data_IF_568605924482
#
_entry.id   IF_568605924482
#
_cell.length_a   1.000
_cell.length_b   1.000
_cell.length_c   1.000
_cell.angle_alpha   90.00
_cell.angle_beta   90.00
_cell.angle_gamma   90.00
#
_symmetry.space_group_name_H-M   'P 1'
#
loop_
_entity.id
_entity.type
_entity.pdbx_description
1 polymer ?
#
# COMPACT_ATOMS: atom_id res chain seq x y z
N UNK A 1 36.52 12.71 26.09
CA UNK A 1 34.89 13.38 26.49
C UNK A 1 34.62 14.55 25.94
N UNK A 2 33.26 14.45 25.97
CA UNK A 2 32.13 13.54 26.01
C UNK A 2 30.50 13.80 25.04
N UNK A 3 30.01 12.61 24.89
CA UNK A 3 29.22 12.30 24.29
C UNK A 3 27.99 12.91 24.71
N UNK A 4 27.57 14.42 24.15
CA UNK A 4 26.51 14.45 24.71
C UNK A 4 25.25 14.05 24.54
N UNK A 5 24.61 13.70 25.50
CA UNK A 5 23.20 12.79 25.84
C UNK A 5 22.36 13.87 25.08
N UNK A 6 21.48 13.80 23.84
CA UNK A 6 20.74 14.44 23.15
C UNK A 6 19.40 14.37 23.95
N UNK A 7 19.29 13.80 24.94
CA UNK A 7 17.88 14.38 26.10
C UNK A 7 18.52 15.13 26.66
N UNK A 8 19.32 15.77 27.18
CA UNK A 8 19.58 17.28 28.02
C UNK A 8 19.55 18.46 26.68
N UNK A 9 19.80 18.37 25.44
CA UNK A 9 19.28 19.36 25.08
C UNK A 9 17.98 19.69 24.51
N UNK A 10 17.18 18.51 24.14
CA UNK A 10 15.91 18.94 24.41
C UNK A 10 14.80 19.96 25.84
N UNK A 11 15.52 19.07 27.06
CA UNK A 11 14.93 20.48 27.98
C UNK A 11 14.96 21.70 27.98
N UNK A 12 16.66 22.14 27.20
CA UNK A 12 16.60 23.40 26.54
C UNK A 12 16.36 23.95 25.64
N UNK A 13 15.18 23.30 24.89
CA UNK A 13 14.69 23.31 23.72
C UNK A 13 13.24 24.49 23.88
N UNK A 14 12.30 23.78 25.30
CA UNK A 14 11.42 23.48 25.24
C UNK A 14 11.29 25.39 25.69
N UNK A 15 11.63 25.97 26.11
CA UNK A 15 11.91 27.21 26.45
C UNK A 15 11.46 28.14 25.12
N UNK A 16 13.19 28.38 24.57
CA UNK A 16 12.72 28.81 22.98
C UNK A 16 12.10 28.52 22.15
N UNK A 17 11.33 27.06 22.26
CA UNK A 17 10.28 26.57 21.19
C UNK A 17 8.80 27.40 21.21
N UNK A 18 8.47 27.47 22.87
CA UNK A 18 7.54 28.18 23.36
C UNK A 18 7.15 29.89 22.82
N UNK A 19 8.89 30.37 23.10
CA UNK A 19 8.36 31.62 22.29
C UNK A 19 8.12 32.07 20.44
N UNK A 20 8.88 30.71 20.26
CA UNK A 20 9.17 30.83 18.45
C UNK A 20 7.74 30.20 18.62
N UNK A 21 6.77 29.77 18.94
CA UNK A 21 4.91 29.13 18.48
C UNK A 21 4.50 30.56 18.94
N UNK A 22 4.87 31.66 19.27
CA UNK A 22 3.90 32.69 19.86
C UNK A 22 4.89 33.90 19.22
N UNK A 23 5.92 33.91 18.32
CA UNK A 23 6.08 34.61 17.66
C UNK A 23 5.18 35.88 17.07
N UNK A 24 5.79 37.02 16.58
CA UNK A 24 5.14 37.76 15.71
C UNK A 24 5.72 37.57 14.23
N UNK A 25 7.04 36.92 13.96
CA UNK A 25 7.18 36.84 12.64
C UNK A 25 6.56 34.90 12.36
N UNK A 26 5.69 35.17 10.94
CA UNK A 26 4.95 34.08 10.91
C UNK A 26 6.10 32.82 10.15
N UNK A 27 7.08 33.35 9.92
CA UNK A 27 8.21 32.72 9.27
C UNK A 27 8.75 31.73 10.52
N UNK A 28 8.87 32.59 11.76
CA UNK A 28 8.95 31.42 12.90
C UNK A 28 8.39 30.85 13.52
N UNK A 29 7.20 30.95 13.71
CA UNK A 29 6.13 30.25 14.17
C UNK A 29 5.69 28.86 13.39
N UNK A 30 5.83 29.31 11.68
CA UNK A 30 6.19 28.02 11.15
C UNK A 30 6.98 27.12 11.42
N UNK A 31 7.99 27.55 11.38
CA UNK A 31 9.30 26.85 12.17
C UNK A 31 9.48 25.86 13.21
N UNK A 32 8.57 26.35 14.40
CA UNK A 32 8.32 26.16 15.76
C UNK A 32 6.92 25.16 15.42
N UNK A 33 5.95 25.26 14.44
CA UNK A 33 5.16 24.35 14.19
C UNK A 33 6.17 23.05 13.98
N UNK A 34 6.85 22.89 12.86
CA UNK A 34 7.59 21.98 12.63
C UNK A 34 8.26 21.12 13.49
N UNK A 35 8.97 21.86 14.59
CA UNK A 35 10.03 21.79 15.85
C UNK A 35 9.39 21.18 16.64
N UNK A 36 7.96 21.23 16.91
CA UNK A 36 7.27 20.49 17.96
C UNK A 36 7.02 18.95 17.47
N UNK A 37 7.16 18.71 16.02
CA UNK A 37 6.88 17.24 15.28
C UNK A 37 7.83 16.61 15.54
N UNK A 38 9.53 17.47 15.70
CA UNK A 38 10.77 16.77 15.44
C UNK A 38 11.14 16.72 16.89
N UNK A 39 10.36 17.48 17.82
CA UNK A 39 10.86 17.25 19.35
C UNK A 39 10.00 16.27 20.03
N UNK A 40 8.62 15.71 19.30
CA UNK A 40 7.75 14.52 19.77
C UNK A 40 8.18 13.76 19.26
N UNK A 41 9.01 13.28 18.15
CA UNK A 41 10.51 12.26 17.93
C UNK A 41 11.06 11.74 18.77
N UNK A 42 11.62 12.78 19.75
CA UNK A 42 13.04 13.05 20.56
C UNK A 42 12.38 12.86 21.72
N UNK A 43 11.12 13.34 22.44
CA UNK A 43 10.65 13.35 23.58
C UNK A 43 9.48 13.43 23.69
N UNK A 44 8.49 12.79 23.56
CA UNK A 44 6.89 12.69 23.57
C UNK A 44 6.95 13.62 24.96
N UNK A 45 7.34 13.19 26.19
CA UNK A 45 7.05 13.80 27.57
C UNK A 45 7.12 15.28 27.74
N UNK A 46 8.12 15.80 27.30
CA UNK A 46 7.91 17.11 26.93
C UNK A 46 7.24 18.13 26.23
N UNK A 47 6.86 17.36 25.14
CA UNK A 47 5.76 17.79 24.31
C UNK A 47 4.48 17.68 24.95
N UNK A 48 4.09 16.58 25.95
CA UNK A 48 2.74 16.67 26.37
C UNK A 48 2.87 17.84 27.85
N UNK A 49 3.87 17.85 28.73
CA UNK A 49 4.10 18.62 29.40
C UNK A 49 4.05 19.91 29.67
N UNK A 50 4.81 20.71 28.17
CA UNK A 50 4.89 21.74 27.92
C UNK A 50 3.31 22.42 27.29
N UNK A 51 2.43 21.08 26.79
CA UNK A 51 1.06 21.74 26.01
C UNK A 51 1.77 21.64 24.48
N UNK A 52 2.09 21.84 24.15
CA UNK A 52 2.48 22.21 22.20
C UNK A 52 1.53 21.85 21.56
N UNK A 53 1.14 20.40 21.79
CA UNK A 53 0.23 20.04 20.85
C UNK A 53 -1.09 20.73 20.80
N UNK A 54 -1.51 21.28 22.48
CA UNK A 54 -2.68 21.89 22.12
C UNK A 54 -2.38 24.02 21.43
N UNK A 55 -0.84 24.01 21.96
CA UNK A 55 -0.41 25.13 21.11
C UNK A 55 -0.46 25.26 19.60
N UNK A 56 -0.17 23.41 18.91
CA UNK A 56 -0.28 23.67 17.68
C UNK A 56 -2.21 23.96 16.95
N UNK A 57 -3.22 23.14 18.06
CA UNK A 57 -4.25 23.19 17.37
C UNK A 57 -4.65 24.57 17.87
N UNK A 58 -4.01 25.75 18.15
CA UNK A 58 -4.92 26.90 18.43
C UNK A 58 -4.18 27.16 17.03
N UNK A 59 -2.90 27.08 16.71
CA UNK A 59 -2.39 27.23 15.70
C UNK A 59 -3.12 27.02 13.97
N UNK A 60 -4.16 26.24 14.06
CA UNK A 60 -4.86 26.01 12.96
C UNK A 60 -5.91 27.44 13.11
N UNK A 61 -5.98 28.62 13.72
CA UNK A 61 -6.71 29.36 13.91
C UNK A 61 -5.47 30.66 13.55
N UNK A 62 -4.57 30.68 13.14
CA UNK A 62 -3.23 31.47 12.75
C UNK A 62 -3.73 32.47 11.55
N UNK A 63 -3.59 33.62 11.43
CA UNK A 63 -3.99 34.42 10.25
C UNK A 63 -3.02 34.09 8.93
N UNK A 64 -2.17 33.44 9.23
CA UNK A 64 -1.27 33.25 8.13
C UNK A 64 -1.16 31.81 7.67
N UNK A 65 -1.37 31.66 6.35
CA UNK A 65 -1.91 30.09 5.92
C UNK A 65 -0.64 29.09 5.66
N UNK A 66 0.34 29.98 5.88
CA UNK A 66 1.46 28.74 5.85
C UNK A 66 1.45 28.34 7.56
N UNK A 67 1.54 29.06 8.38
CA UNK A 67 1.76 28.75 9.68
C UNK A 67 0.48 27.81 9.89
N UNK A 68 -0.55 27.83 9.21
CA UNK A 68 -2.01 26.89 9.37
C UNK A 68 -1.57 25.43 8.91
N UNK A 69 -0.75 25.79 7.58
CA UNK A 69 -0.57 24.28 6.86
C UNK A 69 0.68 23.37 7.34
N UNK A 70 1.52 24.36 8.28
CA UNK A 70 2.79 23.61 8.72
C UNK A 70 2.07 23.27 10.44
N UNK A 71 1.47 23.45 11.14
CA UNK A 71 0.68 23.32 12.33
C UNK A 71 -0.43 22.12 12.15
N UNK A 72 -0.61 21.92 10.73
CA UNK A 72 -2.04 20.77 10.28
C UNK A 72 -0.68 19.45 10.21
N UNK A 73 0.16 20.18 9.39
CA UNK A 73 1.11 18.84 8.67
C UNK A 73 1.84 18.15 10.34
N UNK A 74 2.22 18.75 11.34
CA UNK A 74 2.68 18.56 12.69
C UNK A 74 1.87 17.78 13.13
N UNK A 75 1.07 18.30 13.27
CA UNK A 75 -0.29 17.81 14.09
C UNK A 75 -0.52 16.21 13.43
N UNK A 76 -0.67 16.18 11.95
CA UNK A 76 -0.79 14.74 11.23
C UNK A 76 0.29 13.86 11.84
N UNK A 77 1.47 14.16 11.57
CA UNK A 77 2.78 13.82 12.46
C UNK A 77 2.64 13.01 13.51
N UNK A 78 2.51 14.24 14.73
CA UNK A 78 2.26 13.92 15.92
C UNK A 78 1.36 12.48 15.49
N UNK A 79 0.27 12.66 15.23
CA UNK A 79 -0.99 11.99 15.46
C UNK A 79 -0.52 10.51 14.98
N UNK A 80 0.16 10.46 13.53
CA UNK A 80 0.18 9.47 13.16
C UNK A 80 1.53 8.10 13.78
N UNK A 81 2.37 9.17 14.37
CA UNK A 81 3.38 8.22 15.42
C UNK A 81 3.16 8.08 16.65
N UNK A 82 1.67 8.69 17.17
CA UNK A 82 1.11 8.37 18.43
C UNK A 82 0.33 6.80 17.69
N UNK A 83 -0.22 6.83 16.74
CA UNK A 83 -0.64 5.62 16.24
C UNK A 83 0.46 4.33 16.62
N UNK A 84 1.94 4.74 15.53
CA UNK A 84 2.42 3.50 15.64
C UNK A 84 3.21 3.03 17.19
N UNK A 85 3.00 3.80 17.98
CA UNK A 85 3.86 4.08 19.26
C UNK A 85 2.58 2.89 20.01
N UNK A 86 1.68 3.52 19.99
CA UNK A 86 0.69 2.75 21.08
C UNK A 86 0.09 1.62 20.64
N UNK A 87 0.49 1.36 19.10
CA UNK A 87 0.50 -0.05 18.67
C UNK A 87 1.58 -0.76 19.55
N UNK A 88 3.08 -0.34 19.08
CA UNK A 88 3.90 -0.38 19.67
C UNK A 88 3.72 -1.44 21.47
N UNK A 89 3.05 -0.42 22.24
CA UNK A 89 3.31 -0.36 23.87
C UNK A 89 2.06 -1.77 23.73
N UNK A 90 0.88 -1.40 22.85
CA UNK A 90 0.03 -2.57 22.98
C UNK A 90 0.37 -4.40 22.62
N UNK A 91 1.42 -4.09 21.67
CA UNK A 91 2.16 -5.04 21.30
C UNK A 91 3.16 -5.55 22.79
N UNK A 92 3.67 -4.76 23.14
CA UNK A 92 4.83 -5.28 24.53
C UNK A 92 3.64 -5.98 25.78
N UNK A 93 2.56 -5.66 26.07
CA UNK A 93 1.57 -5.27 27.03
C UNK A 93 1.20 -6.96 26.61
N UNK A 94 0.51 -6.89 25.29
CA UNK A 94 0.15 -8.66 24.76
C UNK A 94 1.19 -10.14 25.11
N UNK A 95 2.64 -9.46 25.17
CA UNK A 95 3.71 -10.23 25.53
C UNK A 95 3.65 -10.49 27.37
N UNK A 96 3.10 -9.50 27.74
CA UNK A 96 2.67 -9.52 29.26
C UNK A 96 1.47 -10.28 29.87
N UNK A 97 0.42 -10.51 29.32
CA UNK A 97 -1.11 -10.34 29.74
C UNK A 97 -0.94 -11.91 28.91
N UNK A 98 -1.45 -12.46 30.15
CA UNK A 98 -1.53 -14.49 30.51
C UNK A 98 -3.13 -14.37 29.69
N UNK A 99 -4.03 -13.62 29.78
CA UNK A 99 -5.23 -13.65 29.35
C UNK A 99 -5.42 -13.36 27.47
N UNK A 100 -5.79 -14.43 27.15
CA UNK A 100 -5.90 -14.59 25.46
C UNK A 100 -7.37 -14.16 25.05
N UNK A 101 -8.12 -13.69 25.91
CA UNK A 101 -9.51 -13.13 25.29
C UNK A 101 -9.13 -11.51 25.68
N UNK A 102 -7.90 -11.04 26.11
CA UNK A 102 -7.68 -9.65 26.57
C UNK A 102 -6.84 -9.24 25.07
N UNK A 103 -6.11 -10.20 24.57
CA UNK A 103 -5.20 -10.37 23.47
C UNK A 103 -6.15 -10.30 22.06
N UNK A 104 -7.12 -10.89 22.43
CA UNK A 104 -7.99 -11.14 20.98
C UNK A 104 -8.79 -10.10 21.01
N UNK A 105 -8.79 -8.82 22.49
CA UNK A 105 -9.97 -7.69 22.10
C UNK A 105 -9.10 -6.85 21.51
N UNK A 106 -7.58 -6.51 22.42
CA UNK A 106 -6.53 -5.59 21.87
C UNK A 106 -6.17 -5.69 20.25
N UNK A 107 -6.09 -6.71 19.68
CA UNK A 107 -5.62 -7.55 18.28
C UNK A 107 -6.71 -6.67 17.97
N UNK A 108 -8.44 -6.69 17.90
CA UNK A 108 -9.57 -6.14 17.13
C UNK A 108 -9.40 -4.60 16.83
N UNK A 109 -8.92 -4.00 18.33
CA UNK A 109 -8.75 -2.48 18.54
C UNK A 109 -7.85 -2.42 17.13
N UNK A 110 -6.97 -2.82 17.53
CA UNK A 110 -5.51 -2.19 16.27
C UNK A 110 -6.21 -2.17 14.96
N UNK A 111 -6.72 -3.02 14.57
CA UNK A 111 -6.84 -2.99 12.84
C UNK A 111 -7.64 -2.20 12.37
N UNK A 112 -8.28 -1.65 13.03
CA UNK A 112 -9.29 0.40 12.40
C UNK A 112 -7.96 1.28 12.30
N UNK A 113 -7.12 1.22 13.31
CA UNK A 113 -6.16 2.61 13.33
C UNK A 113 -5.21 2.41 12.11
N UNK A 114 -4.60 0.80 12.16
CA UNK A 114 -3.67 0.83 10.99
C UNK A 114 -4.23 0.56 9.42
N UNK A 115 -5.42 0.15 9.37
CA UNK A 115 -6.13 0.52 8.16
C UNK A 115 -6.79 2.07 7.96
N UNK A 116 -6.60 2.84 8.76
CA UNK A 116 -6.61 4.52 8.83
C UNK A 116 -4.80 4.49 8.02
N UNK A 117 -4.35 4.29 8.53
CA UNK A 117 -2.95 4.51 8.12
C UNK A 117 -2.75 4.34 6.67
N UNK A 118 -3.79 3.45 6.46
CA UNK A 118 -2.96 3.04 4.74
C UNK A 118 -3.82 3.94 3.73
N UNK A 119 -5.18 4.69 4.66
CA UNK A 119 -5.79 5.88 3.52
C UNK A 119 -5.21 7.44 3.70
N UNK A 120 -3.96 7.43 4.12
CA UNK A 120 -3.04 8.90 4.35
C UNK A 120 -2.31 9.02 3.14
N UNK A 121 -1.36 10.29 2.90
CA UNK A 121 -0.58 10.37 2.03
C UNK A 121 0.17 9.15 2.14
N UNK A 122 0.81 8.92 0.14
CA UNK A 122 1.75 7.89 0.04
C UNK A 122 2.94 7.51 0.55
N UNK A 123 4.01 8.45 1.16
CA UNK A 123 4.81 8.59 1.87
C UNK A 123 4.70 7.70 2.79
N UNK A 124 3.43 8.36 4.09
CA UNK A 124 2.85 7.71 4.84
C UNK A 124 2.67 6.63 4.95
N UNK A 125 1.61 6.39 4.21
CA UNK A 125 1.11 4.91 3.82
C UNK A 125 2.45 3.76 3.63
N UNK A 126 3.71 4.20 2.84
CA UNK A 126 4.79 3.38 2.24
C UNK A 126 5.47 3.34 4.05
N UNK A 127 5.68 4.24 4.82
CA UNK A 127 5.87 3.60 6.52
C UNK A 127 4.86 3.01 7.12
N UNK A 128 3.88 2.95 6.70
CA UNK A 128 2.76 2.54 7.59
C UNK A 128 2.91 1.03 6.95
N UNK A 129 2.85 0.74 5.60
CA UNK A 129 2.95 -0.86 5.48
C UNK A 129 4.01 -1.40 5.61
N UNK A 130 5.12 -0.84 6.19
CA UNK A 130 6.48 -1.29 6.38
C UNK A 130 6.48 -1.42 7.73
N UNK A 131 5.94 -0.82 8.33
CA UNK A 131 5.64 -1.12 9.92
C UNK A 131 4.57 -1.98 10.59
N UNK A 132 3.18 -2.06 9.28
CA UNK A 132 2.24 -3.29 9.48
C UNK A 132 2.62 -4.44 9.31
N UNK A 133 4.02 -4.37 8.29
CA UNK A 133 4.57 -6.19 7.99
C UNK A 133 5.03 -6.42 8.99
N UNK A 134 5.93 -5.66 9.64
CA UNK A 134 6.08 -6.33 10.99
C UNK A 134 5.45 -6.32 12.61
N UNK A 135 4.35 -6.17 12.24
CA UNK A 135 3.49 -6.16 13.36
C UNK A 135 2.68 -7.53 12.86
N UNK A 136 2.47 -7.31 11.72
CA UNK A 136 1.78 -9.08 10.85
C UNK A 136 2.71 -9.94 11.19
N UNK A 137 3.62 -10.03 11.17
CA UNK A 137 5.24 -11.12 11.42
C UNK A 137 5.23 -11.62 12.64
N UNK A 138 4.64 -10.49 13.54
CA UNK A 138 5.01 -11.25 15.10
C UNK A 138 3.49 -11.72 15.95
N UNK A 139 2.34 -11.11 15.09
CA UNK A 139 1.00 -11.00 15.28
C UNK A 139 -0.23 -11.37 13.67
N UNK A 140 0.06 -12.75 13.55
CA UNK A 140 -1.05 -12.49 11.83
C UNK A 140 -2.59 -12.15 12.30
N UNK A 141 -2.78 -12.53 13.55
CA UNK A 141 -4.16 -12.31 13.99
C UNK A 141 -4.62 -11.02 14.08
N UNK A 142 -4.04 -9.74 13.71
CA UNK A 142 -4.27 -8.84 14.11
C UNK A 142 -4.81 -8.10 12.96
N UNK A 143 -4.80 -8.42 11.86
CA UNK A 143 -5.10 -7.65 10.44
C UNK A 143 -6.00 -8.74 9.49
N UNK A 144 -6.01 -9.74 10.03
CA UNK A 144 -6.38 -10.98 9.35
C UNK A 144 -8.01 -10.98 8.33
N UNK A 145 -8.66 -10.20 9.03
CA UNK A 145 -9.86 -9.91 8.36
C UNK A 145 -10.26 -8.95 7.50
N UNK A 146 -8.58 -7.81 7.69
CA UNK A 146 -9.17 -6.71 6.62
C UNK A 146 -7.93 -7.20 5.51
N UNK A 147 -7.27 -7.39 5.37
CA UNK A 147 -6.39 -7.99 4.44
C UNK A 147 -7.21 -8.91 2.82
N UNK A 148 -8.48 -9.00 3.05
CA UNK A 148 -8.70 -9.74 1.18
C UNK A 148 -8.83 -8.64 0.72
N UNK A 149 -8.95 -7.09 0.40
CA UNK A 149 -8.64 -6.46 -1.00
C UNK A 149 -8.02 -5.29 -1.47
N UNK A 150 -7.07 -4.93 -0.55
CA UNK A 150 -5.57 -3.87 -0.41
C UNK A 150 -4.55 -4.26 -0.28
N UNK A 151 -4.07 -5.12 -0.83
CA UNK A 151 -2.50 -5.52 -1.27
C UNK A 151 -1.92 -4.38 -1.60
N UNK A 152 -1.03 -3.83 -1.48
CA UNK A 152 -0.42 -2.40 -2.25
C UNK A 152 0.34 -3.29 -3.77
N UNK A 153 0.18 -2.46 -4.82
CA UNK A 153 0.49 -3.01 -5.96
C UNK A 153 1.93 -3.76 -5.98
N UNK A 154 2.98 -3.35 -5.35
CA UNK A 154 3.67 -4.04 -5.27
C UNK A 154 4.11 -5.00 -4.78
N UNK A 155 2.95 -5.94 -4.18
CA UNK A 155 2.94 -7.35 -3.32
C UNK A 155 1.92 -7.89 -4.06
N UNK A 156 0.82 -7.44 -5.33
CA UNK A 156 0.60 -8.07 -6.11
C UNK A 156 1.29 -8.34 -6.97
N UNK A 157 2.07 -7.85 -7.20
CA UNK A 157 2.76 -7.74 -8.27
C UNK A 157 3.85 -8.76 -8.23
N UNK A 158 4.88 -8.89 -7.00
CA UNK A 158 5.36 -9.93 -6.59
C UNK A 158 4.50 -11.11 -6.31
N UNK A 159 3.48 -10.99 -5.78
CA UNK A 159 2.12 -12.69 -5.52
C UNK A 159 2.05 -13.29 -7.16
N UNK A 160 1.86 -12.10 -7.66
CA UNK A 160 1.66 -12.61 -9.34
C UNK A 160 3.16 -13.65 -9.93
N UNK A 161 4.32 -12.62 -9.75
CA UNK A 161 5.43 -13.39 -10.10
C UNK A 161 5.52 -15.01 -9.76
N UNK A 162 5.61 -14.78 -8.24
CA UNK A 162 5.27 -16.54 -7.21
C UNK A 162 4.09 -17.07 -8.04
N UNK A 163 3.10 -16.79 -8.20
CA UNK A 163 2.16 -17.55 -8.37
C UNK A 163 2.83 -18.28 -9.99
N UNK A 164 2.93 -17.43 -10.73
CA UNK A 164 3.75 -18.30 -12.23
C UNK A 164 4.53 -18.42 -12.12
N UNK A 165 5.50 -18.68 -11.23
CA UNK A 165 6.29 -19.99 -11.28
C UNK A 165 6.50 -21.26 -10.07
N UNK A 166 5.39 -21.01 -9.16
CA UNK A 166 4.26 -22.04 -8.68
C UNK A 166 3.44 -23.13 -9.33
N UNK A 167 3.07 -22.14 -10.89
CA UNK A 167 2.09 -22.59 -11.65
C UNK A 167 1.91 -24.23 -12.01
N UNK A 168 1.44 -24.98 -12.39
CA UNK A 168 1.80 -26.77 -12.33
C UNK A 168 0.26 -27.54 -13.02
N UNK A 169 0.49 -27.90 -13.53
CA UNK A 169 -0.74 -29.25 -14.38
C UNK A 169 -2.18 -29.28 -12.92
N UNK A 170 -1.32 -29.40 -11.72
CA UNK A 170 -2.25 -29.25 -10.58
C UNK A 170 -3.06 -28.56 -10.41
N UNK A 171 -2.52 -27.17 -10.36
CA UNK A 171 -3.66 -25.72 -9.49
C UNK A 171 -3.64 -25.16 -10.69
N UNK A 172 -3.61 -25.39 -12.04
CA UNK A 172 -3.53 -24.53 -12.72
C UNK A 172 -4.85 -23.87 -13.70
N UNK A 173 -6.29 -24.53 -12.83
CA UNK A 173 -7.50 -24.11 -12.92
C UNK A 173 -7.64 -22.77 -11.88
N UNK A 174 -7.06 -22.96 -10.34
CA UNK A 174 -7.43 -22.28 -9.53
C UNK A 174 -5.95 -20.65 -9.60
N UNK A 175 -4.78 -21.01 -10.74
CA UNK A 175 -4.26 -20.21 -10.63
C UNK A 175 -4.83 -19.34 -11.81
N UNK A 176 -5.65 -19.84 -12.99
CA UNK A 176 -6.26 -19.16 -13.62
C UNK A 176 -7.37 -18.16 -13.42
N UNK A 177 -8.03 -18.66 -12.25
CA UNK A 177 -9.25 -18.41 -11.85
C UNK A 177 -8.55 -16.78 -11.04
N UNK A 178 -7.59 -17.27 -10.39
CA UNK A 178 -7.31 -15.64 -9.52
C UNK A 178 -6.40 -14.35 -10.65
N UNK A 179 -5.72 -15.30 -11.75
CA UNK A 179 -5.78 -14.10 -12.76
C UNK A 179 -6.92 -13.59 -13.52
N UNK A 180 -7.80 -14.23 -14.04
CA UNK A 180 -9.01 -13.66 -14.69
C UNK A 180 -9.14 -12.53 -13.37
N UNK A 181 -9.84 -12.82 -11.94
CA UNK A 181 -10.11 -11.55 -11.26
C UNK A 181 -9.18 -10.43 -11.31
N UNK A 182 -7.96 -10.58 -10.88
CA UNK A 182 -6.60 -9.81 -11.66
C UNK A 182 -7.31 -9.21 -12.95
N UNK A 183 -7.51 -9.23 -13.73
CA UNK A 183 -7.51 -8.83 -15.45
C UNK A 183 -8.71 -7.91 -15.34
N UNK A 184 -9.55 -8.08 -14.04
CA UNK A 184 -11.18 -6.78 -14.18
C UNK A 184 -10.61 -6.16 -12.75
N UNK A 185 -9.06 -5.69 -12.59
CA UNK A 185 -9.27 -5.12 -11.61
C UNK A 185 -8.91 -2.94 -12.58
N UNK A 186 -8.95 -2.43 -11.65
CA UNK A 186 -8.73 -0.85 -12.09
C UNK A 186 -7.97 -0.63 -12.35
N UNK A 187 -6.38 -1.12 -12.00
CA UNK A 187 -5.11 -0.60 -12.39
C UNK A 187 -5.04 -1.40 -13.55
N UNK A 188 -4.87 -0.30 -14.58
CA UNK A 188 -4.32 -1.02 -16.16
C UNK A 188 -3.08 -1.75 -16.28
N UNK A 189 -1.63 -0.93 -15.71
CA UNK A 189 -0.66 -1.46 -15.69
C UNK A 189 -0.54 -3.09 -14.98
N UNK A 190 -1.25 -3.46 -14.17
CA UNK A 190 -1.39 -4.34 -13.14
C UNK A 190 -2.43 -5.66 -14.03
N UNK A 191 -3.72 -4.88 -14.72
CA UNK A 191 -4.27 -5.84 -15.45
C UNK A 191 -3.28 -6.28 -16.52
N UNK A 192 -2.73 -5.38 -17.40
CA UNK A 192 -1.81 -5.71 -18.39
C UNK A 192 -0.83 -6.79 -17.97
N UNK A 193 -0.02 -7.00 -16.90
CA UNK A 193 0.82 -8.01 -16.22
C UNK A 193 -0.05 -9.29 -15.81
N UNK A 194 -1.32 -9.05 -15.60
CA UNK A 194 -2.17 -10.43 -15.24
C UNK A 194 -2.51 -11.28 -16.43
N UNK A 195 -2.60 -10.14 -17.66
CA UNK A 195 -3.26 -11.27 -18.81
C UNK A 195 -1.69 -11.68 -19.37
N UNK A 196 -0.60 -10.91 -19.03
CA UNK A 196 0.77 -11.58 -20.14
C UNK A 196 0.88 -12.43 -18.91
N UNK A 197 0.65 -13.02 -17.81
CA UNK A 197 0.81 -14.01 -16.98
C UNK A 197 0.45 -15.71 -17.03
N UNK A 198 -1.04 -14.56 -17.98
CA UNK A 198 -2.07 -16.28 -18.40
C UNK A 198 -0.94 -16.34 -19.63
N UNK A 199 -0.80 -15.87 -20.80
CA UNK A 199 -0.36 -16.11 -21.75
C UNK A 199 1.37 -16.79 -21.56
N UNK A 200 2.44 -16.52 -20.27
CA UNK A 200 3.16 -16.97 -19.94
C UNK A 200 3.08 -18.61 -18.96
N UNK A 201 1.85 -18.68 -18.57
CA UNK A 201 1.61 -20.08 -17.96
C UNK A 201 1.06 -20.81 -19.14
N UNK A 202 0.28 -20.72 -20.84
CA UNK A 202 0.13 -21.27 -21.74
C UNK A 202 1.77 -22.02 -22.63
N UNK A 203 2.22 -20.88 -22.74
CA UNK A 203 3.84 -21.30 -23.21
C UNK A 203 4.48 -22.12 -22.34
N UNK A 204 4.70 -21.88 -20.54
CA UNK A 204 5.35 -22.86 -19.65
C UNK A 204 4.41 -24.39 -19.82
N UNK A 205 3.20 -24.30 -19.76
CA UNK A 205 2.61 -25.41 -19.62
C UNK A 205 1.87 -25.92 -20.54
N UNK A 206 2.22 -27.12 -21.49
CA UNK A 206 1.48 -27.21 -23.00
C UNK A 206 -0.31 -27.96 -22.33
N UNK A 207 -0.19 -28.22 -21.72
CA UNK A 207 -2.23 -28.97 -21.00
C UNK A 207 -2.71 -27.61 -20.55
N UNK A 208 -2.16 -26.36 -20.29
CA UNK A 208 -2.54 -24.88 -19.77
C UNK A 208 -3.05 -24.41 -21.07
N UNK A 209 -2.30 -25.03 -22.43
CA UNK A 209 -2.82 -23.94 -23.39
C UNK A 209 -4.03 -23.51 -23.89
N UNK A 210 -4.87 -24.45 -23.80
CA UNK A 210 -6.33 -24.33 -24.67
C UNK A 210 -6.95 -23.49 -23.25
N UNK A 211 -6.54 -23.91 -22.12
CA UNK A 211 -7.76 -23.31 -21.12
C UNK A 211 -7.21 -21.77 -20.66
N UNK A 212 -5.82 -21.41 -21.17
CA UNK A 212 -5.58 -19.97 -20.89
C UNK A 212 -6.01 -19.52 -22.44
N UNK A 213 -6.16 -19.87 -23.34
CA UNK A 213 -6.81 -19.05 -24.63
C UNK A 213 -7.98 -19.07 -24.14
N UNK A 214 -8.87 -19.88 -23.80
CA UNK A 214 -10.39 -19.62 -23.39
C UNK A 214 -10.41 -18.27 -22.56
N UNK A 215 -9.61 -18.65 -21.40
CA UNK A 215 -9.83 -17.33 -20.68
C UNK A 215 -9.37 -15.79 -21.40
N UNK A 216 -8.27 -15.85 -22.17
CA UNK A 216 -8.34 -14.93 -22.96
C UNK A 216 -9.42 -14.39 -24.01
N UNK A 217 -10.06 -15.29 -24.57
CA UNK A 217 -11.36 -15.12 -25.30
C UNK A 217 -12.57 -14.72 -24.35
N UNK A 218 -12.66 -14.81 -22.90
CA UNK A 218 -13.57 -14.34 -22.27
C UNK A 218 -13.06 -12.97 -21.61
N UNK A 219 -12.00 -12.34 -21.57
CA UNK A 219 -11.57 -11.49 -21.41
C UNK A 219 -11.47 -10.37 -22.42
N UNK A 220 -11.86 -10.84 -23.94
CA UNK A 220 -11.92 -10.10 -25.22
C UNK A 220 -13.33 -10.12 -25.23
N UNK A 221 -13.87 -10.81 -24.55
CA UNK A 221 -15.25 -10.54 -24.62
C UNK A 221 -15.79 -9.60 -24.07
N UNK A 222 -15.11 -9.19 -22.88
CA UNK A 222 -15.62 -7.84 -21.95
C UNK A 222 -15.42 -6.79 -22.81
N UNK A 223 -14.81 -6.87 -24.25
CA UNK A 223 -15.01 -5.38 -24.56
C UNK A 223 -14.17 -4.39 -24.29
N UNK A 224 -13.24 -4.30 -22.97
CA UNK A 224 -12.48 -3.52 -22.52
C UNK A 224 -10.92 -3.48 -23.68
N UNK A 225 -11.13 -2.03 -24.22
CA UNK A 225 -10.19 -1.93 -25.24
C UNK A 225 -8.83 -2.58 -24.74
N UNK A 226 -7.92 -1.79 -23.50
CA UNK A 226 -6.80 -2.09 -23.09
C UNK A 226 -6.53 -3.56 -22.36
N UNK A 227 -7.59 -4.49 -22.21
CA UNK A 227 -7.16 -5.87 -22.03
C UNK A 227 -7.47 -6.49 -23.47
N UNK A 228 -8.77 -5.86 -24.25
CA UNK A 228 -8.44 -7.14 -25.73
C UNK A 228 -7.40 -6.51 -26.48
N UNK A 229 -6.62 -5.26 -26.54
CA UNK A 229 -5.21 -5.39 -27.07
C UNK A 229 -4.12 -6.05 -26.53
N UNK A 230 -3.89 -6.42 -25.39
CA UNK A 230 -2.62 -7.06 -24.51
C UNK A 230 -3.32 -8.39 -24.68
N UNK A 231 -4.33 -8.89 -24.52
CA UNK A 231 -4.61 -10.18 -24.69
C UNK A 231 -4.48 -10.84 -26.47
N UNK A 232 -4.55 -9.88 -26.94
CA UNK A 232 -4.31 -10.69 -28.54
C UNK A 232 -3.23 -10.27 -28.81
N UNK A 233 -2.20 -9.38 -28.31
CA UNK A 233 -0.70 -9.25 -28.09
C UNK A 233 -0.22 -11.28 -27.41
N UNK A 234 -1.07 -11.26 -26.32
CA UNK A 234 -0.58 -12.41 -25.78
C UNK A 234 -1.03 -13.72 -26.45
N UNK A 235 -2.03 -13.82 -26.96
CA UNK A 235 -2.65 -15.03 -28.06
C UNK A 235 -1.57 -15.27 -29.69
N UNK A 236 -1.43 -13.67 -29.96
CA UNK A 236 -0.21 -13.90 -30.80
C UNK A 236 1.17 -14.65 -30.71
N UNK A 237 1.61 -14.27 -29.36
CA UNK A 237 2.54 -15.60 -29.02
C UNK A 237 2.57 -16.63 -28.76
N UNK A 238 1.38 -16.91 -28.15
CA UNK A 238 0.63 -18.68 -27.86
C UNK A 238 1.13 -19.04 -29.26
N UNK A 239 0.31 -18.70 -30.11
CA UNK A 239 0.22 -18.98 -31.84
C UNK A 239 1.55 -19.28 -32.16
N UNK A 240 2.82 -18.51 -31.91
CA UNK A 240 3.83 -18.84 -32.64
C UNK A 240 4.17 -19.47 -31.69
N UNK A 241 4.12 -20.15 -30.68
CA UNK A 241 4.83 -21.50 -29.73
C UNK A 241 3.97 -23.04 -30.20
N UNK A 242 2.68 -22.74 -30.36
CA UNK A 242 2.05 -23.97 -31.15
C UNK A 242 1.04 -23.45 -32.41
N UNK A 243 1.68 -23.34 -33.49
CA UNK A 243 1.22 -23.64 -34.73
C UNK A 243 -0.03 -24.39 -35.07
N UNK A 244 -0.74 -23.73 -35.87
CA UNK A 244 -1.92 -24.48 -36.62
C UNK A 244 -2.76 -25.22 -35.30
N UNK A 245 -2.61 -24.87 -34.42
CA UNK A 245 -3.71 -25.57 -33.08
C UNK A 245 -5.10 -24.92 -32.85
N UNK A 246 -5.06 -23.22 -32.98
CA UNK A 246 -5.92 -22.91 -32.49
C UNK A 246 -6.85 -21.93 -33.60
N UNK A 247 -6.66 -22.17 -35.30
CA UNK A 247 -6.60 -21.33 -35.96
C UNK A 247 -8.59 -20.75 -36.03
N UNK A 248 -9.64 -21.22 -35.57
CA UNK A 248 -10.81 -21.59 -35.13
C UNK A 248 -11.20 -19.73 -34.41
N UNK A 249 -9.96 -19.71 -33.65
CA UNK A 249 -9.83 -18.13 -33.01
C UNK A 249 -9.66 -17.21 -33.56
N UNK A 250 -9.02 -17.29 -34.93
CA UNK A 250 -8.40 -16.00 -35.79
C UNK A 250 -9.93 -15.56 -36.17
N UNK A 251 -10.72 -16.21 -36.60
CA UNK A 251 -12.13 -14.93 -36.63
C UNK A 251 -12.30 -14.46 -36.02
N UNK A 252 -12.46 -14.46 -34.41
CA UNK A 252 -13.43 -13.33 -33.43
C UNK A 252 -11.97 -12.58 -33.07
N UNK A 253 -10.69 -12.70 -33.00
CA UNK A 253 -9.92 -11.60 -33.16
C UNK A 253 -9.94 -11.05 -34.30
N UNK A 254 -9.72 -11.29 -35.81
CA UNK A 254 -10.39 -10.24 -36.80
C UNK A 254 -11.47 -9.65 -36.68
N UNK A 255 -12.73 -10.04 -35.70
CA UNK A 255 -13.68 -8.97 -35.66
C UNK A 255 -13.63 -8.02 -34.73
N UNK A 256 -12.60 -7.91 -33.98
CA UNK A 256 -11.85 -6.91 -33.06
C UNK A 256 -11.12 -6.30 -33.35
N UNK A 257 -10.49 -6.17 -34.75
CA UNK A 257 -9.20 -5.44 -35.07
C UNK A 257 -9.85 -3.77 -35.66
N UNK A 258 -10.81 -3.64 -35.69
CA UNK A 258 -11.29 -2.33 -35.68
C UNK A 258 -10.90 -1.28 -34.21
N UNK A 259 -11.29 -2.05 -33.25
CA UNK A 259 -10.15 -1.73 -31.60
C UNK A 259 -9.18 -1.65 -31.17
N UNK A 260 -8.24 -1.79 -32.41
CA UNK A 260 -6.87 -1.87 -31.88
C UNK A 260 -6.32 -0.77 -32.23
N UNK A 261 -5.70 -0.26 -31.22
CA UNK A 261 -4.89 1.30 -31.18
C UNK A 261 -3.20 1.07 -31.19
N UNK A 262 -3.35 0.30 -30.26
CA UNK A 262 -1.29 -0.29 -29.95
C UNK A 262 -1.01 -0.81 -31.53
N UNK A 263 0.23 -0.51 -32.16
CA UNK A 263 0.91 -1.17 -33.01
C UNK A 263 1.35 -2.20 -32.45
N UNK A 264 1.59 -2.91 -31.84
CA UNK A 264 2.17 -3.98 -31.16
C UNK A 264 0.70 -5.38 -31.21
N UNK A 265 -0.74 -4.47 -31.08
CA UNK A 265 -1.42 -5.34 -31.23
C UNK A 265 -1.82 -5.36 -32.84
N UNK A 266 -2.04 -4.80 -33.93
CA UNK A 266 -1.78 -4.90 -35.20
C UNK A 266 -1.06 -6.12 -35.67
#
# INVERSE_FOLDING_TARGET
MGCIRVEKISEYLCGPLSLGLKDTDPYVRKTAAVCVAKLFDISQFQVETHGFVSTLREMLSDANPMVVANALASLQEISELVVLSAVKVLMRMMDLVGNEDQVRAWSKKMAPPLVTLLGTEPEVQYVALRNINLIVQKRPAILANEVKYNDPIYVKMEKLEIMIRLASDKNIDQVLLEFKEYAQEVDVDFVRKAVRAIGRCAVSIERAAEKCINVLLELIATKVNYVVQEAIIVIKDIFRRYPNQYESIISTLCDNLDSLDEPEAK
#
